data_IF_533957620914
#
_entry.id   IF_533957620914
#
_cell.length_a   1.000
_cell.length_b   1.000
_cell.length_c   1.000
_cell.angle_alpha   90.00
_cell.angle_beta   90.00
_cell.angle_gamma   90.00
#
_symmetry.space_group_name_H-M   'P 1'
#
loop_
_entity.id
_entity.type
_entity.pdbx_description
1 polymer ?
#
# COMPACT_ATOMS: atom_id res chain seq x y z
N UNK A 1 -20.56 -14.70 8.48
CA UNK A 1 -21.31 -13.63 9.26
C UNK A 1 -20.37 -12.62 8.32
N UNK A 2 -20.76 -11.74 7.69
CA UNK A 2 -19.93 -10.54 7.04
C UNK A 2 -20.44 -9.51 7.84
N UNK A 3 -19.06 -9.05 8.76
CA UNK A 3 -19.01 -8.29 9.63
C UNK A 3 -18.52 -6.85 8.51
N UNK A 4 -19.28 -5.59 8.77
CA UNK A 4 -19.55 -5.08 7.59
C UNK A 4 -18.55 -3.80 8.61
N UNK A 5 -16.83 -4.33 8.47
CA UNK A 5 -15.96 -3.04 8.94
C UNK A 5 -16.24 -1.86 8.21
N UNK A 6 -17.33 -0.87 8.48
CA UNK A 6 -17.66 0.28 7.69
C UNK A 6 -15.71 1.33 8.55
N UNK A 7 -15.20 1.75 7.19
CA UNK A 7 -14.27 2.38 7.32
C UNK A 7 -14.76 3.75 7.36
N UNK A 8 -14.33 4.62 8.33
CA UNK A 8 -14.35 5.95 8.12
C UNK A 8 -14.03 7.14 7.81
N UNK A 9 -12.44 6.66 6.67
CA UNK A 9 -12.09 7.69 5.94
C UNK A 9 -11.99 6.82 4.32
N UNK A 10 -11.63 7.99 3.55
CA UNK A 10 -10.50 6.90 1.98
C UNK A 10 -9.45 7.32 2.15
N UNK A 11 -9.07 5.87 1.92
CA UNK A 11 -7.62 5.44 1.48
C UNK A 11 -7.07 6.53 0.80
N UNK A 12 -7.68 7.03 -0.45
CA UNK A 12 -6.93 7.82 -1.62
C UNK A 12 -6.99 9.85 -1.03
N UNK A 13 -8.30 10.24 -1.34
CA UNK A 13 -8.70 10.99 -1.25
C UNK A 13 -8.21 11.96 0.24
N UNK A 14 -8.83 11.63 1.32
CA UNK A 14 -8.34 11.78 3.41
C UNK A 14 -7.05 11.58 3.43
N UNK A 15 -6.61 10.43 3.07
CA UNK A 15 -4.90 10.52 3.50
C UNK A 15 -4.38 11.40 2.54
N UNK A 16 -4.43 11.91 1.77
CA UNK A 16 -3.92 12.60 0.65
C UNK A 16 -3.60 13.91 0.98
N UNK A 17 -5.17 14.16 1.77
CA UNK A 17 -5.27 15.76 1.89
C UNK A 17 -4.09 15.82 3.58
N UNK A 18 -4.06 14.99 4.09
CA UNK A 18 -3.70 14.66 5.22
C UNK A 18 -1.76 14.82 5.43
N UNK A 19 -1.55 14.19 4.36
CA UNK A 19 -0.43 13.99 3.70
C UNK A 19 -0.27 13.94 2.19
N UNK A 20 0.09 15.14 1.56
CA UNK A 20 0.09 14.99 -0.02
C UNK A 20 1.13 14.12 0.09
N UNK A 21 1.71 13.75 -0.06
CA UNK A 21 3.29 12.80 -0.38
C UNK A 21 3.33 11.32 0.27
N UNK A 22 1.99 10.44 0.56
CA UNK A 22 1.42 9.46 1.10
C UNK A 22 2.04 8.61 0.48
N UNK A 23 2.00 8.34 -0.81
CA UNK A 23 2.43 7.45 -2.11
C UNK A 23 4.26 7.02 -1.61
N UNK A 24 4.89 8.15 -1.30
CA UNK A 24 6.16 8.02 -1.21
C UNK A 24 6.66 6.76 0.04
N UNK A 25 5.49 6.68 0.77
CA UNK A 25 5.84 6.09 2.20
C UNK A 25 5.60 4.38 2.03
N UNK A 26 6.03 4.20 0.30
CA UNK A 26 5.92 2.40 0.18
C UNK A 26 7.00 2.17 0.44
N UNK A 27 6.85 1.12 1.49
CA UNK A 27 7.93 -0.07 2.05
C UNK A 27 8.22 -1.03 0.77
N UNK A 28 9.62 -0.58 -0.19
CA UNK A 28 10.37 -1.52 -1.30
C UNK A 28 11.31 -2.10 -0.66
N UNK A 29 11.74 -3.44 -0.79
CA UNK A 29 12.70 -4.12 -0.15
C UNK A 29 13.66 -4.47 -1.67
N UNK A 30 14.95 -4.73 -1.62
CA UNK A 30 15.52 -5.51 -2.43
C UNK A 30 15.78 -7.03 -2.76
N UNK A 31 15.48 -7.47 -3.48
CA UNK A 31 15.08 -9.08 -3.81
C UNK A 31 16.32 -9.56 -3.84
N UNK A 32 16.54 -10.41 -3.42
CA UNK A 32 18.21 -11.63 -3.99
C UNK A 32 18.38 -11.58 -5.62
N UNK A 33 19.31 -11.47 -6.12
CA UNK A 33 19.93 -11.54 -7.31
C UNK A 33 20.57 -12.83 -7.83
N UNK A 34 19.34 -13.41 -7.76
CA UNK A 34 19.66 -15.39 -8.02
C UNK A 34 18.67 -15.62 -9.44
N UNK A 35 18.61 -15.05 -10.30
CA UNK A 35 17.89 -14.95 -11.71
C UNK A 35 18.25 -16.15 -12.17
N UNK A 36 17.49 -16.87 -12.57
CA UNK A 36 17.80 -17.93 -13.45
C UNK A 36 16.93 -18.36 -14.80
N UNK A 37 17.26 -19.17 -15.99
CA UNK A 37 16.43 -18.74 -16.86
C UNK A 37 15.42 -19.51 -16.80
N UNK A 38 14.29 -19.92 -17.58
CA UNK A 38 13.40 -20.14 -17.38
C UNK A 38 12.99 -21.26 -18.48
N UNK A 39 14.32 -21.70 -19.44
CA UNK A 39 14.39 -22.20 -20.57
C UNK A 39 13.40 -21.66 -21.57
N UNK A 40 12.67 -20.72 -21.38
CA UNK A 40 11.77 -19.45 -22.48
C UNK A 40 12.79 -18.31 -23.08
N UNK A 41 13.52 -18.14 -24.15
CA UNK A 41 13.95 -17.21 -24.70
C UNK A 41 13.46 -15.34 -23.13
N UNK A 42 14.17 -14.83 -23.33
CA UNK A 42 14.14 -13.55 -22.44
C UNK A 42 12.95 -13.90 -21.15
N UNK A 43 12.47 -14.72 -20.73
CA UNK A 43 12.16 -15.04 -19.43
C UNK A 43 13.29 -15.76 -18.19
N UNK A 44 12.75 -14.81 -17.50
CA UNK A 44 13.53 -15.23 -15.84
C UNK A 44 12.83 -15.93 -14.62
N UNK A 45 13.30 -16.93 -14.17
CA UNK A 45 12.73 -17.33 -12.64
C UNK A 45 13.70 -16.76 -11.21
N UNK A 46 12.93 -16.20 -10.11
CA UNK A 46 13.46 -15.66 -8.84
C UNK A 46 12.59 -16.80 -7.67
N UNK A 47 13.46 -17.75 -7.44
CA UNK A 47 12.81 -19.29 -6.42
C UNK A 47 12.65 -18.26 -4.61
N UNK A 48 13.60 -17.61 -4.36
CA UNK A 48 13.53 -16.88 -3.38
C UNK A 48 12.84 -15.46 -2.87
N UNK A 49 12.05 -14.95 -3.66
CA UNK A 49 11.66 -13.60 -4.08
C UNK A 49 10.97 -13.10 -2.77
N UNK A 50 10.72 -14.05 -2.01
CA UNK A 50 9.56 -13.90 -1.14
C UNK A 50 8.09 -13.27 -1.73
N UNK A 51 7.43 -13.00 -0.68
CA UNK A 51 5.61 -12.57 -1.50
C UNK A 51 6.03 -11.22 -2.12
N UNK A 52 5.69 -11.01 -3.09
CA UNK A 52 6.03 -9.90 -4.21
C UNK A 52 4.48 -9.64 -4.78
N UNK A 53 4.14 -8.45 -4.72
CA UNK A 53 2.68 -7.44 -5.36
C UNK A 53 3.26 -6.72 -6.36
N UNK A 54 4.00 -5.69 -6.19
CA UNK A 54 4.99 -4.35 -7.11
C UNK A 54 6.18 -5.01 -7.17
N UNK A 55 6.52 -4.90 -8.41
CA UNK A 55 7.86 -4.80 -8.80
C UNK A 55 8.54 -3.79 -9.03
N UNK A 56 9.47 -3.05 -8.55
CA UNK A 56 10.57 -2.21 -9.27
C UNK A 56 12.02 -2.56 -10.00
N UNK A 57 12.06 -1.64 -11.46
CA UNK A 57 13.71 -2.23 -11.72
C UNK A 57 14.04 -0.62 -11.93
N UNK A 58 15.20 -0.72 -11.07
CA UNK A 58 16.15 0.95 -11.36
C UNK A 58 14.89 2.10 -10.58
N UNK A 59 13.98 1.65 -9.97
CA UNK A 59 13.25 2.86 -9.27
C UNK A 59 11.90 2.75 -10.33
N UNK A 60 11.62 2.29 -11.35
CA UNK A 60 10.51 2.09 -12.10
C UNK A 60 9.88 1.04 -12.43
N UNK A 61 8.06 1.21 -11.72
CA UNK A 61 7.09 -0.15 -11.45
C UNK A 61 7.23 -0.47 -12.75
N UNK A 62 6.93 -1.78 -12.75
CA UNK A 62 6.24 -3.05 -13.63
C UNK A 62 4.99 -3.03 -13.39
N UNK A 63 4.92 -3.72 -14.90
CA UNK A 63 3.55 -4.66 -15.44
C UNK A 63 3.45 -5.50 -14.46
N UNK A 64 2.25 -5.97 -13.98
CA UNK A 64 2.03 -7.39 -13.09
C UNK A 64 1.36 -7.90 -14.05
N UNK A 65 1.48 -8.82 -14.38
CA UNK A 65 0.60 -9.45 -15.45
C UNK A 65 0.23 -11.16 -14.44
N UNK A 66 -0.96 -11.56 -15.17
CA UNK A 66 -1.71 -12.87 -14.24
C UNK A 66 -1.17 -13.79 -15.14
N UNK A 67 -0.56 -14.07 -16.56
CA UNK A 67 -0.21 -14.91 -17.50
C UNK A 67 1.39 -15.23 -17.53
N UNK A 68 1.89 -15.97 -18.13
CA UNK A 68 3.27 -15.60 -18.25
C UNK A 68 3.91 -14.17 -18.91
N UNK A 69 4.51 -13.89 -18.43
CA UNK A 69 5.20 -12.13 -19.00
C UNK A 69 5.90 -12.92 -20.27
N UNK A 70 5.65 -11.51 -21.19
CA UNK A 70 6.28 -11.75 -22.73
C UNK A 70 6.24 -10.32 -23.42
N UNK A 71 6.38 -9.41 -22.13
CA UNK A 71 6.50 -8.48 -22.67
C UNK A 71 7.49 -7.38 -22.16
N UNK A 72 8.65 -6.63 -23.02
CA UNK A 72 9.53 -5.88 -21.30
C UNK A 72 8.85 -5.17 -20.38
N UNK A 73 9.30 -5.29 -19.45
CA UNK A 73 8.98 -4.84 -17.96
C UNK A 73 7.79 -5.87 -17.13
N UNK A 74 7.13 -6.72 -17.88
CA UNK A 74 5.54 -7.85 -17.50
C UNK A 74 6.67 -8.53 -16.69
N UNK A 75 6.13 -8.68 -15.12
CA UNK A 75 6.54 -9.85 -14.28
C UNK A 75 5.48 -10.40 -14.19
N UNK A 76 5.04 -11.75 -13.40
CA UNK A 76 3.83 -12.47 -13.18
C UNK A 76 4.71 -13.11 -11.09
N UNK A 77 3.94 -13.05 -10.27
CA UNK A 77 4.24 -13.67 -8.97
C UNK A 77 3.16 -15.03 -8.58
N UNK A 78 3.72 -16.06 -9.04
CA UNK A 78 2.84 -17.17 -8.74
C UNK A 78 3.12 -17.54 -7.17
N UNK A 79 1.93 -17.51 -6.54
CA UNK A 79 1.37 -17.39 -4.73
C UNK A 79 1.97 -18.80 -4.62
N UNK A 80 1.43 -19.82 -5.18
CA UNK A 80 1.15 -21.38 -4.87
C UNK A 80 2.55 -21.90 -4.93
N UNK A 81 3.47 -21.64 -5.56
CA UNK A 81 5.16 -22.02 -5.81
C UNK A 81 5.87 -20.64 -5.29
N UNK A 82 6.13 -19.57 -5.28
CA UNK A 82 6.53 -18.44 -4.66
C UNK A 82 7.57 -18.64 -5.80
N UNK A 83 7.56 -19.04 -7.01
CA UNK A 83 8.13 -18.34 -8.10
C UNK A 83 7.92 -16.79 -8.37
N UNK A 84 8.91 -15.76 -8.94
CA UNK A 84 8.67 -14.61 -9.56
C UNK A 84 8.73 -14.60 -10.83
N UNK A 85 8.25 -14.58 -11.76
CA UNK A 85 9.03 -14.41 -13.47
C UNK A 85 9.00 -13.03 -13.73
N UNK A 86 10.09 -13.03 -14.58
CA UNK A 86 10.26 -11.79 -14.84
C UNK A 86 10.59 -11.49 -16.68
N UNK A 87 10.31 -11.06 -17.57
CA UNK A 87 10.86 -10.78 -18.73
C UNK A 87 11.64 -9.75 -19.25
N UNK A 88 12.74 -9.97 -19.94
CA UNK A 88 13.31 -8.82 -19.96
C UNK A 88 14.22 -9.10 -21.32
N UNK A 89 14.18 -8.47 -22.57
CA UNK A 89 14.04 -8.59 -23.85
C UNK A 89 15.90 -8.79 -23.87
N UNK A 90 17.10 -9.53 -24.77
CA UNK A 90 18.40 -9.17 -24.61
C UNK A 90 18.53 -9.50 -23.85
N UNK A 91 18.81 -10.18 -22.92
CA UNK A 91 18.94 -10.07 -21.27
C UNK A 91 20.06 -11.56 -21.07
N UNK A 92 20.55 -11.36 -19.80
CA UNK A 92 21.23 -12.33 -19.67
C UNK A 92 20.91 -12.43 -18.06
N UNK A 93 20.95 -13.83 -17.40
CA UNK A 93 20.97 -13.93 -15.77
C UNK A 93 21.90 -13.04 -15.41
N UNK A 94 23.41 -12.97 -15.65
CA UNK A 94 24.71 -12.26 -15.44
C UNK A 94 24.16 -10.41 -15.47
N UNK A 95 23.39 -9.74 -16.43
CA UNK A 95 22.73 -8.70 -16.72
C UNK A 95 22.22 -8.43 -15.33
N UNK A 96 21.07 -8.97 -15.23
CA UNK A 96 19.67 -9.00 -14.53
C UNK A 96 20.17 -9.48 -13.22
N UNK A 97 21.36 -9.87 -12.66
CA UNK A 97 22.03 -10.43 -11.48
C UNK A 97 22.79 -8.95 -10.90
N UNK A 98 22.88 -7.97 -11.89
CA UNK A 98 23.60 -6.57 -11.54
C UNK A 98 22.69 -5.59 -11.72
N UNK A 99 21.39 -5.89 -11.96
CA UNK A 99 20.37 -4.61 -11.95
C UNK A 99 19.62 -4.53 -10.37
N UNK A 100 19.18 -3.55 -10.04
CA UNK A 100 18.60 -3.09 -8.81
C UNK A 100 17.09 -3.81 -8.67
N UNK A 101 16.73 -5.17 -8.33
CA UNK A 101 15.33 -5.15 -8.59
C UNK A 101 14.44 -4.68 -7.24
N UNK A 102 13.89 -4.30 -7.05
CA UNK A 102 12.96 -4.08 -5.02
C UNK A 102 11.71 -4.71 -5.42
N UNK A 103 11.02 -5.04 -4.44
CA UNK A 103 9.44 -5.69 -4.25
C UNK A 103 8.56 -4.35 -3.37
N UNK A 104 7.81 -4.82 -3.85
CA UNK A 104 6.98 -3.79 -2.89
C UNK A 104 5.53 -4.63 -2.63
N UNK A 105 4.90 -4.00 -1.42
CA UNK A 105 3.20 -4.62 -1.37
C UNK A 105 2.38 -3.87 -2.32
N UNK A 106 1.06 -4.03 -2.41
CA UNK A 106 -0.06 -3.07 -3.08
C UNK A 106 0.12 -2.31 -1.99
N UNK A 107 0.32 -1.21 -2.29
CA UNK A 107 0.17 0.41 -1.86
C UNK A 107 -1.25 0.67 -1.36
N UNK A 108 -2.20 0.48 -2.13
CA UNK A 108 -3.73 0.24 -2.00
C UNK A 108 -4.19 -0.46 -0.76
N UNK A 109 -3.87 -1.47 -0.97
CA UNK A 109 -4.28 -2.58 0.32
C UNK A 109 -3.56 -2.39 1.62
N UNK A 110 -2.44 -1.72 1.61
CA UNK A 110 -1.56 -1.67 2.96
C UNK A 110 -2.67 -0.27 3.16
N UNK A 111 -2.66 0.95 2.31
CA UNK A 111 -3.78 1.89 2.64
C UNK A 111 -5.14 1.47 3.25
N UNK A 112 -5.83 0.50 2.66
CA UNK A 112 -6.63 -0.02 3.08
C UNK A 112 -6.72 -0.03 4.68
N UNK A 113 -5.87 -1.26 4.81
CA UNK A 113 -5.97 -2.11 6.10
C UNK A 113 -5.46 -1.16 7.14
N UNK A 114 -4.20 -0.04 6.79
CA UNK A 114 -4.53 1.20 7.35
C UNK A 114 -5.44 2.21 7.89
N UNK A 115 -6.36 2.24 7.40
CA UNK A 115 -7.60 2.95 7.37
C UNK A 115 -8.32 2.25 8.01
N UNK A 116 -9.02 0.83 7.97
CA UNK A 116 -9.63 -0.41 8.39
C UNK A 116 -9.33 0.00 10.44
N UNK A 117 -7.80 -0.57 10.41
CA UNK A 117 -7.09 -0.09 11.85
C UNK A 117 -7.22 0.94 12.23
N UNK A 118 -7.21 2.19 11.79
CA UNK A 118 -7.56 3.31 12.21
C UNK A 118 -8.57 3.72 12.50
N UNK A 119 -10.04 3.29 11.70
CA UNK A 119 -11.13 2.99 12.37
C UNK A 119 -11.67 2.58 13.62
N UNK A 120 -11.17 0.95 13.60
CA UNK A 120 -11.18 0.42 14.67
C UNK A 120 -11.10 0.98 15.95
N UNK A 121 -9.82 1.87 15.91
CA UNK A 121 -8.96 2.23 17.07
C UNK A 121 -10.20 3.85 17.50
N UNK A 122 -10.77 4.39 16.53
CA UNK A 122 -11.38 5.62 16.53
C UNK A 122 -12.90 5.25 17.48
N UNK A 123 -13.38 3.75 16.70
CA UNK A 123 -14.63 3.07 17.44
C UNK A 123 -14.60 3.10 18.96
N UNK A 124 -13.18 2.34 19.21
CA UNK A 124 -13.08 1.58 20.52
C UNK A 124 -12.83 2.74 21.40
N UNK A 125 -11.71 3.89 21.04
CA UNK A 125 -12.19 4.90 21.35
C UNK A 125 -13.13 5.80 22.40
N UNK A 126 -13.63 6.04 21.32
CA UNK A 126 -15.07 6.90 21.48
C UNK A 126 -16.22 6.26 22.46
N UNK A 127 -16.69 6.63 23.27
CA UNK A 127 -17.73 6.39 24.33
C UNK A 127 -19.43 6.12 23.73
N UNK A 128 -19.27 6.34 22.53
CA UNK A 128 -20.87 6.62 21.43
C UNK A 128 -20.48 6.45 20.55
N UNK A 129 -21.93 5.46 19.96
CA UNK A 129 -21.93 5.04 18.88
C UNK A 129 -21.34 6.30 17.38
N UNK A 130 -20.70 5.84 16.58
CA UNK A 130 -20.84 6.89 15.20
C UNK A 130 -21.70 6.57 14.04
N UNK A 131 -22.19 7.55 14.09
CA UNK A 131 -23.53 7.68 13.09
C UNK A 131 -23.40 8.07 11.45
N UNK A 132 -23.24 7.60 10.46
CA UNK A 132 -23.16 8.39 9.12
C UNK A 132 -24.07 9.94 9.11
N UNK A 133 -24.19 10.81 8.78
CA UNK A 133 -24.50 11.76 9.05
C UNK A 133 -26.41 11.77 7.79
N UNK A 134 -27.13 11.99 8.46
CA UNK A 134 -28.28 12.17 7.44
C UNK A 134 -28.08 13.20 6.70
N UNK A 135 -29.12 12.65 5.67
CA UNK A 135 -29.30 13.28 4.10
C UNK A 135 -28.36 13.84 3.06
N UNK A 136 -27.23 12.99 3.30
CA UNK A 136 -25.82 12.29 2.12
C UNK A 136 -26.53 11.58 1.14
N UNK A 137 -27.08 11.25 0.36
CA UNK A 137 -27.57 10.40 -0.87
C UNK A 137 -26.60 9.50 -0.70
N UNK A 138 -26.72 8.21 -0.75
CA UNK A 138 -25.93 6.68 -0.83
C UNK A 138 -25.37 6.78 -2.42
N UNK A 139 -25.18 7.66 -3.21
CA UNK A 139 -25.14 8.05 -4.63
C UNK A 139 -23.45 8.23 -4.92
N UNK A 140 -22.91 8.58 -3.83
CA UNK A 140 -21.37 8.65 -4.40
C UNK A 140 -20.59 8.29 -4.04
N UNK A 141 -19.72 7.35 -4.52
CA UNK A 141 -18.77 6.75 -4.12
C UNK A 141 -17.48 7.43 -3.74
N UNK A 142 -17.74 8.46 -3.43
CA UNK A 142 -16.33 9.98 -3.01
C UNK A 142 -17.05 10.49 -1.81
N UNK A 143 -18.04 10.55 -1.10
CA UNK A 143 -17.98 11.45 -0.16
C UNK A 143 -18.33 10.10 1.17
N UNK A 144 -17.02 10.37 2.20
CA UNK A 144 -17.81 10.36 3.59
C UNK A 144 -18.46 10.82 4.75
N UNK A 145 -19.41 10.15 4.49
CA UNK A 145 -21.06 10.22 5.58
C UNK A 145 -20.84 10.46 7.00
N UNK A 146 -19.80 10.83 7.52
CA UNK A 146 -19.33 10.65 8.73
C UNK A 146 -19.02 12.15 9.32
N UNK A 147 -18.77 12.38 10.48
CA UNK A 147 -18.49 13.91 11.16
C UNK A 147 -17.36 13.66 10.08
N UNK A 148 -16.98 15.43 10.13
CA UNK A 148 -15.66 16.00 9.97
C UNK A 148 -14.23 15.39 10.84
N UNK A 149 -14.87 15.73 12.07
CA UNK A 149 -13.46 15.33 13.06
C UNK A 149 -13.83 14.18 13.18
N UNK A 150 -14.53 13.19 12.68
CA UNK A 150 -14.12 11.03 13.07
C UNK A 150 -13.18 11.08 11.48
N UNK A 151 -13.57 11.87 10.48
CA UNK A 151 -12.87 11.36 9.02
C UNK A 151 -11.56 12.35 9.09
N UNK A 152 -11.52 13.17 9.73
CA UNK A 152 -9.96 13.42 10.23
C UNK A 152 -9.19 13.24 10.53
N UNK A 153 -9.46 12.71 11.89
CA UNK A 153 -8.74 12.33 13.30
C UNK A 153 -8.17 10.46 12.66
N UNK A 154 -9.53 9.91 12.06
CA UNK A 154 -9.22 8.58 11.34
C UNK A 154 -8.09 8.49 10.49
N UNK A 155 -8.37 9.31 8.96
CA UNK A 155 -7.22 9.54 8.16
C UNK A 155 -5.31 10.30 9.05
N UNK A 156 -5.62 11.00 9.85
CA UNK A 156 -4.72 11.19 10.58
C UNK A 156 -3.68 10.27 11.67
N UNK A 157 -4.49 9.53 11.96
CA UNK A 157 -4.23 7.97 12.58
C UNK A 157 -3.67 7.12 11.32
N UNK A 158 -4.20 6.97 10.61
CA UNK A 158 -3.93 5.88 9.27
C UNK A 158 -2.58 6.66 8.57
N UNK A 159 -2.49 8.37 8.61
CA UNK A 159 -1.49 8.36 8.14
C UNK A 159 0.08 8.31 8.96
N UNK A 160 0.01 8.44 10.40
CA UNK A 160 0.91 8.24 11.45
C UNK A 160 1.42 6.77 11.38
N UNK A 161 0.40 5.65 11.20
CA UNK A 161 0.88 4.59 10.83
C UNK A 161 1.65 3.83 9.89
N UNK A 162 1.32 4.71 8.72
CA UNK A 162 1.69 3.99 7.38
C UNK A 162 3.42 5.33 7.21
N UNK A 163 3.28 6.47 7.98
CA UNK A 163 4.37 7.12 7.83
C UNK A 163 5.53 6.87 9.07
N UNK A 164 5.07 5.99 10.30
CA UNK A 164 5.70 5.98 11.13
C UNK A 164 7.19 5.06 11.12
N UNK A 165 7.28 3.80 10.02
CA UNK A 165 8.25 3.14 9.93
C UNK A 165 9.03 3.81 8.87
N UNK A 166 9.34 5.03 8.19
CA UNK A 166 9.92 5.84 7.60
C UNK A 166 10.66 7.09 8.51
N UNK A 167 9.57 7.69 8.82
CA UNK A 167 10.23 8.99 9.64
C UNK A 167 9.11 8.56 11.22
N UNK A 168 9.40 8.61 11.83
CA UNK A 168 9.29 8.31 13.51
C UNK A 168 8.83 9.31 14.46
N UNK A 169 9.20 10.34 14.07
CA UNK A 169 9.28 12.13 14.63
C UNK A 169 7.73 12.25 14.07
N UNK A 170 7.95 12.43 12.64
CA UNK A 170 6.18 13.00 12.05
C UNK A 170 5.33 12.00 11.79
N UNK A 171 5.52 10.58 12.61
CA UNK A 171 4.61 9.57 12.28
C UNK A 171 4.06 9.91 13.85
N UNK A 172 4.94 10.03 15.15
CA UNK A 172 4.49 10.61 16.38
C UNK A 172 3.64 11.83 16.21
N UNK A 173 4.54 12.78 15.91
CA UNK A 173 3.83 14.41 15.41
C UNK A 173 2.28 14.02 15.24
N UNK A 174 2.03 13.21 14.32
CA UNK A 174 0.75 13.50 13.60
C UNK A 174 -0.26 12.05 14.53
N UNK A 175 0.03 11.47 15.03
CA UNK A 175 -0.57 10.68 16.32
C UNK A 175 -1.00 11.70 17.31
N UNK A 176 0.13 12.88 17.74
CA UNK A 176 -0.13 13.03 18.94
C UNK A 176 -1.55 14.58 18.36
N UNK A 177 -1.40 14.96 16.89
CA UNK A 177 -2.68 15.66 16.24
C UNK A 177 -3.66 15.20 16.57
N UNK A 178 -3.87 13.99 16.64
CA UNK A 178 -5.24 13.06 16.54
C UNK A 178 -5.63 12.95 17.77
N UNK A 179 -4.81 12.57 18.88
CA UNK A 179 -5.19 12.30 20.56
C UNK A 179 -5.30 14.05 20.97
N UNK A 180 -5.17 14.93 20.53
CA UNK A 180 -5.60 16.35 20.82
C UNK A 180 -5.36 17.53 19.77
N UNK A 181 -7.18 16.98 18.89
CA UNK A 181 -7.20 17.98 17.95
C UNK A 181 -7.26 19.29 18.51
N UNK A 182 -7.44 19.83 19.52
CA UNK A 182 -7.12 21.58 20.29
C UNK A 182 -6.18 22.15 19.74
N UNK A 183 -5.02 21.34 19.78
CA UNK A 183 -3.59 22.21 19.07
C UNK A 183 -3.02 23.05 20.04
N UNK A 184 -2.42 22.90 21.02
CA UNK A 184 -1.98 23.99 21.54
C UNK A 184 -1.07 25.13 20.67
N UNK A 185 -1.66 25.65 20.83
CA UNK A 185 -0.83 26.85 20.29
C UNK A 185 0.41 27.74 20.52
#
# INVERSE_FOLDING_TARGET
MSTYEATYCDEENDLQYIEPNINNYNLRRVIPSDWQSSGTADLYNLYSAGYVDQLFKDGEEMTKVTDTPNAEDEFNYAASTGVLQFYQENSSTSILNSLVIESGRDWNDTKVEAVRKASDFVRNVLPVPIYPRKGVGVASSTGNNYPEIVVRSTAIIACADLIRPFDKDKGDELMAMAMNPEGTG
#
